data_IF_661566232704
#
_entry.id   IF_661566232704
#
_cell.length_a   1.000
_cell.length_b   1.000
_cell.length_c   1.000
_cell.angle_alpha   90.00
_cell.angle_beta   90.00
_cell.angle_gamma   90.00
#
_symmetry.space_group_name_H-M   'P 1'
#
loop_
_entity.id
_entity.type
_entity.pdbx_description
1 polymer ?
#
# COMPACT_ATOMS: atom_id res chain seq x y z
N UNK A 1 -2.43 -15.21 -8.35
CA UNK A 1 -3.91 -16.23 -7.59
C UNK A 1 -2.98 -16.82 -6.45
N UNK A 2 -4.27 -16.85 -5.73
CA UNK A 2 -4.05 -17.64 -4.17
C UNK A 2 -3.11 -18.86 -4.32
N UNK A 3 -2.20 -19.04 -3.72
CA UNK A 3 -1.36 -19.90 -3.49
C UNK A 3 -1.31 -20.65 -2.00
N UNK A 4 -1.56 -21.79 -1.63
CA UNK A 4 -1.15 -22.65 -1.04
C UNK A 4 0.04 -23.24 -0.89
N UNK A 5 0.38 -23.25 0.06
CA UNK A 5 2.02 -23.21 0.83
C UNK A 5 2.21 -24.99 1.43
N UNK A 6 1.15 -25.14 2.39
CA UNK A 6 1.28 -26.28 2.97
C UNK A 6 1.08 -27.64 1.47
N UNK A 7 0.29 -27.29 0.33
CA UNK A 7 0.28 -28.37 -0.95
C UNK A 7 0.64 -27.73 -1.99
N UNK A 8 1.85 -27.10 -1.85
CA UNK A 8 2.57 -26.41 -2.83
C UNK A 8 2.07 -26.25 -4.20
N UNK A 9 0.63 -25.78 -3.65
CA UNK A 9 -0.10 -25.66 -5.41
C UNK A 9 -1.12 -24.32 -5.26
N UNK A 10 -1.68 -23.76 -6.73
CA UNK A 10 -2.67 -22.97 -6.79
C UNK A 10 -3.61 -23.48 -6.43
N UNK A 11 -4.64 -22.37 -5.40
CA UNK A 11 -6.00 -22.79 -4.85
C UNK A 11 -7.23 -22.43 -6.29
N UNK A 12 -7.82 -23.95 -6.79
CA UNK A 12 -8.46 -24.07 -7.98
C UNK A 12 -9.66 -23.85 -7.75
N UNK A 13 -9.98 -24.17 -6.68
CA UNK A 13 -11.20 -24.41 -5.75
C UNK A 13 -11.37 -24.13 -4.52
N UNK A 14 -12.23 -23.39 -3.88
CA UNK A 14 -12.53 -23.03 -2.25
C UNK A 14 -14.18 -22.95 -2.31
N UNK A 15 -14.89 -23.12 -1.16
CA UNK A 15 -16.11 -22.96 -0.81
C UNK A 15 -16.51 -21.63 -1.27
N UNK A 16 -15.58 -20.59 -0.78
CA UNK A 16 -15.16 -18.81 -0.29
C UNK A 16 -15.21 -18.42 -2.33
N UNK A 17 -16.13 -18.24 -2.89
CA UNK A 17 -15.73 -18.55 -4.34
C UNK A 17 -14.72 -17.60 -4.66
N UNK A 18 -14.65 -15.83 -3.43
CA UNK A 18 -13.62 -14.94 -4.01
C UNK A 18 -11.96 -15.67 -3.79
N UNK A 19 -11.78 -16.48 -2.67
CA UNK A 19 -10.60 -16.93 -2.27
C UNK A 19 -9.47 -17.94 -3.93
N UNK A 20 -10.54 -18.36 -4.68
CA UNK A 20 -9.95 -18.68 -5.95
C UNK A 20 -10.65 -18.05 -7.06
N UNK A 21 -10.96 -16.58 -6.69
CA UNK A 21 -11.49 -15.98 -7.54
C UNK A 21 -11.15 -14.92 -7.94
N UNK A 22 -9.46 -14.76 -8.15
CA UNK A 22 -8.63 -14.08 -8.24
C UNK A 22 -9.45 -12.24 -8.06
N UNK A 23 -10.05 -11.98 -6.96
CA UNK A 23 -11.03 -10.67 -6.66
C UNK A 23 -11.24 -11.03 -5.31
N UNK A 24 -12.08 -9.81 -4.47
CA UNK A 24 -11.48 -9.81 -3.67
C UNK A 24 -10.89 -9.66 -2.55
N UNK A 25 -10.60 -9.33 -1.33
CA UNK A 25 -9.05 -9.24 -0.45
C UNK A 25 -8.51 -10.60 -0.36
N UNK A 26 -8.93 -11.58 -0.29
CA UNK A 26 -8.62 -12.73 -0.62
C UNK A 26 -8.05 -13.58 -1.27
N UNK A 27 -8.62 -13.07 -2.84
CA UNK A 27 -8.70 -13.51 -3.85
C UNK A 27 -7.63 -12.62 -4.89
N UNK A 28 -7.44 -11.67 -4.43
CA UNK A 28 -6.84 -10.59 -5.16
C UNK A 28 -5.27 -10.09 -4.67
N UNK A 29 -5.28 -10.86 -3.04
CA UNK A 29 -3.93 -10.46 -2.10
C UNK A 29 -2.60 -10.91 -2.73
N UNK A 30 -2.47 -11.98 -3.66
CA UNK A 30 -1.14 -12.38 -4.27
C UNK A 30 -1.09 -11.58 -5.45
N UNK A 31 -1.77 -11.13 -6.13
CA UNK A 31 -1.42 -10.14 -7.25
C UNK A 31 -1.36 -8.84 -6.83
N UNK A 32 -2.27 -8.25 -5.90
CA UNK A 32 -2.00 -6.84 -5.25
C UNK A 32 -0.31 -6.58 -4.74
N UNK A 33 -0.20 -7.86 -3.96
CA UNK A 33 1.45 -7.73 -3.56
C UNK A 33 2.62 -8.18 -4.80
N UNK A 34 2.08 -8.81 -5.49
CA UNK A 34 3.13 -8.74 -6.68
C UNK A 34 3.49 -8.02 -7.49
N UNK A 35 2.29 -6.78 -8.22
CA UNK A 35 2.58 -5.70 -8.79
C UNK A 35 3.09 -4.62 -7.62
N UNK A 36 2.73 -4.33 -6.48
CA UNK A 36 2.89 -3.51 -5.65
C UNK A 36 4.25 -4.15 -5.80
N UNK A 37 5.07 -4.94 -5.49
CA UNK A 37 6.60 -5.15 -5.43
C UNK A 37 7.16 -4.52 -6.60
N UNK A 38 6.47 -4.82 -7.62
CA UNK A 38 6.89 -4.10 -9.03
C UNK A 38 7.60 -2.36 -8.35
N UNK A 39 6.40 -2.22 -8.29
CA UNK A 39 6.61 -0.46 -7.77
C UNK A 39 8.07 -0.19 -6.78
N UNK A 40 8.39 -1.21 -6.08
CA UNK A 40 9.73 -0.70 -4.95
C UNK A 40 10.59 -1.72 -6.03
N UNK A 41 10.77 -2.67 -6.61
CA UNK A 41 11.69 -3.73 -6.83
C UNK A 41 11.66 -4.30 -8.14
N UNK A 42 11.26 -3.48 -9.45
CA UNK A 42 10.73 -3.99 -10.63
C UNK A 42 11.81 -4.49 -11.03
N UNK A 43 11.72 -6.35 -11.46
CA UNK A 43 11.97 -7.51 -12.60
C UNK A 43 11.58 -7.36 -13.65
N UNK A 44 12.41 -7.24 -14.71
CA UNK A 44 11.47 -7.23 -16.00
C UNK A 44 10.45 -8.82 -16.62
N UNK A 45 11.22 -9.74 -15.78
CA UNK A 45 10.21 -11.23 -16.17
C UNK A 45 9.01 -11.30 -15.72
N UNK A 46 9.42 -10.66 -14.25
CA UNK A 46 7.90 -10.33 -13.73
C UNK A 46 6.84 -9.22 -14.06
N UNK A 47 7.72 -8.40 -15.27
CA UNK A 47 6.74 -7.49 -15.51
C UNK A 47 5.93 -7.75 -16.36
N UNK A 48 6.86 -8.19 -17.11
CA UNK A 48 6.18 -9.41 -18.33
C UNK A 48 5.23 -9.69 -18.58
N UNK A 49 5.68 -10.78 -16.96
CA UNK A 49 4.36 -12.03 -16.28
C UNK A 49 2.95 -10.82 -16.39
N UNK A 50 2.97 -9.77 -15.80
CA UNK A 50 2.47 -8.88 -15.04
C UNK A 50 1.50 -8.05 -16.38
N UNK A 51 2.39 -7.82 -17.41
CA UNK A 51 1.70 -6.86 -17.98
C UNK A 51 0.57 -8.40 -19.18
N UNK A 52 0.93 -9.37 -19.10
CA UNK A 52 0.25 -10.86 -19.68
C UNK A 52 -0.81 -10.63 -18.87
N UNK A 53 -0.63 -10.70 -17.82
CA UNK A 53 -2.04 -10.91 -16.63
C UNK A 53 -2.89 -9.79 -16.97
N UNK A 54 -2.43 -8.23 -17.05
CA UNK A 54 -3.51 -7.40 -17.70
C UNK A 54 -4.08 -7.52 -18.73
N UNK A 55 -3.59 -8.06 -20.04
CA UNK A 55 -4.33 -8.19 -20.55
C UNK A 55 -5.47 -8.64 -20.71
N UNK A 56 -5.01 -10.29 -20.11
CA UNK A 56 -5.25 -11.70 -20.53
C UNK A 56 -6.51 -11.52 -19.30
N UNK A 57 -6.54 -11.75 -18.32
CA UNK A 57 -6.99 -11.72 -17.23
C UNK A 57 -7.74 -10.45 -16.07
N UNK A 58 -6.94 -9.54 -16.01
CA UNK A 58 -7.45 -8.53 -15.04
C UNK A 58 -8.06 -7.69 -15.41
N UNK A 59 -7.65 -7.12 -17.33
CA UNK A 59 -8.97 -6.51 -18.27
C UNK A 59 -9.92 -7.53 -18.84
N UNK A 60 -10.96 -6.91 -18.86
CA UNK A 60 -12.38 -7.24 -19.77
C UNK A 60 -12.44 -9.09 -18.82
N UNK A 61 -11.42 -9.08 -18.08
CA UNK A 61 -12.35 -10.77 -17.28
C UNK A 61 -12.16 -10.44 -15.65
N UNK A 62 -11.26 -10.00 -14.68
CA UNK A 62 -11.66 -9.24 -13.29
C UNK A 62 -12.59 -8.41 -13.28
N UNK A 63 -11.55 -7.37 -14.34
CA UNK A 63 -12.44 -6.14 -14.73
C UNK A 63 -13.51 -5.61 -15.91
N UNK A 64 -14.54 -5.27 -16.01
CA UNK A 64 -15.10 -5.57 -17.51
C UNK A 64 -14.89 -3.96 -18.27
N UNK A 65 -15.16 -3.76 -19.50
CA UNK A 65 -14.82 -2.82 -20.46
C UNK A 65 -15.45 -1.21 -19.72
N UNK A 66 -16.50 -1.19 -19.04
CA UNK A 66 -16.77 -0.10 -18.49
C UNK A 66 -16.24 0.22 -17.25
N UNK A 67 -14.99 -0.63 -16.86
CA UNK A 67 -14.19 -0.53 -15.35
C UNK A 67 -14.67 -1.16 -14.82
N UNK A 68 -15.96 -1.94 -14.15
CA UNK A 68 -16.77 -2.29 -13.41
C UNK A 68 -16.09 -3.88 -12.68
N UNK A 69 -15.65 -3.90 -11.65
CA UNK A 69 -14.87 -5.14 -10.54
C UNK A 69 -15.90 -6.07 -10.11
N UNK A 70 -15.48 -7.32 -10.91
CA UNK A 70 -16.43 -8.65 -10.44
C UNK A 70 -15.77 -8.85 -9.05
N UNK A 71 -16.45 -9.61 -8.51
CA UNK A 71 -16.25 -9.39 -6.54
C UNK A 71 -15.98 -11.23 -7.08
N UNK A 72 -15.74 -12.05 -7.58
CA UNK A 72 -14.98 -13.48 -7.75
C UNK A 72 -15.18 -13.42 -9.74
N UNK A 73 -14.05 -14.22 -10.35
CA UNK A 73 -14.21 -14.93 -11.66
C UNK A 73 -14.62 -16.64 -11.15
N UNK A 74 -14.61 -17.12 -10.20
CA UNK A 74 -15.01 -18.27 -9.85
C UNK A 74 -16.38 -18.09 -9.38
N UNK A 75 -16.90 -18.96 -9.64
CA UNK A 75 -18.17 -19.18 -9.25
C UNK A 75 -18.70 -21.16 -8.72
N UNK A 76 -19.84 -21.36 -8.07
CA UNK A 76 -20.30 -22.60 -8.31
C UNK A 76 -21.76 -22.27 -9.03
N UNK A 77 -21.68 -22.87 -10.25
CA UNK A 77 -22.96 -23.21 -10.98
C UNK A 77 -22.60 -24.06 -12.09
N UNK A 78 -22.78 -25.72 -11.62
CA UNK A 78 -22.59 -26.71 -12.46
C UNK A 78 -23.46 -26.52 -13.54
N UNK A 79 -24.44 -25.80 -13.85
CA UNK A 79 -25.64 -26.05 -14.77
C UNK A 79 -24.72 -24.55 -16.26
N UNK A 80 -24.00 -23.83 -15.45
CA UNK A 80 -23.30 -22.72 -16.67
C UNK A 80 -22.37 -23.74 -17.09
N UNK A 81 -21.23 -24.66 -16.62
CA UNK A 81 -20.03 -24.83 -16.49
C UNK A 81 -20.30 -26.71 -16.63
N UNK A 82 -20.97 -27.37 -17.63
CA UNK A 82 -21.31 -28.54 -17.18
C UNK A 82 -20.01 -29.67 -17.59
N UNK A 83 -18.93 -29.09 -18.01
CA UNK A 83 -17.76 -29.63 -18.37
C UNK A 83 -16.91 -29.56 -17.39
N UNK A 84 -16.79 -28.61 -16.45
CA UNK A 84 -16.04 -27.75 -15.25
C UNK A 84 -15.84 -29.01 -13.95
N UNK A 85 -15.19 -29.80 -13.38
CA UNK A 85 -15.84 -30.36 -12.74
C UNK A 85 -15.07 -29.72 -11.08
N UNK A 86 -16.45 -29.56 -10.41
CA UNK A 86 -16.15 -29.10 -8.92
C UNK A 86 -15.71 -30.89 -7.76
N UNK A 87 -15.30 -30.06 -6.91
CA UNK A 87 -14.67 -31.11 -6.09
C UNK A 87 -15.77 -31.46 -4.98
N UNK A 88 -16.27 -32.80 -5.16
CA UNK A 88 -17.01 -33.20 -4.24
C UNK A 88 -16.63 -33.41 -2.58
N UNK A 89 -15.50 -32.60 -2.17
CA UNK A 89 -15.16 -32.67 -0.81
C UNK A 89 -15.05 -31.46 -0.58
N UNK A 90 -15.74 -30.91 -1.07
CA UNK A 90 -15.96 -28.61 -0.61
C UNK A 90 -17.40 -29.01 -0.25
N UNK A 91 -18.00 -28.37 0.56
CA UNK A 91 -18.98 -28.12 1.32
C UNK A 91 -19.72 -26.86 0.18
N UNK A 92 -20.42 -26.84 -0.80
CA UNK A 92 -20.81 -26.01 -1.92
C UNK A 92 -22.42 -25.43 -1.30
N UNK A 93 -22.53 -25.40 -0.07
CA UNK A 93 -24.21 -25.37 0.42
C UNK A 93 -23.93 -23.91 1.06
N UNK A 94 -22.85 -23.95 1.33
CA UNK A 94 -22.60 -22.45 1.96
C UNK A 94 -23.32 -21.22 1.57
N UNK A 95 -23.33 -20.42 2.00
CA UNK A 95 -23.58 -18.85 1.49
C UNK A 95 -22.32 -18.01 0.53
N UNK A 96 -21.31 -18.79 1.28
CA UNK A 96 -19.98 -18.28 0.52
C UNK A 96 -19.94 -18.87 -1.10
N UNK A 97 -20.70 -19.96 -1.17
CA UNK A 97 -20.41 -20.67 -2.88
C UNK A 97 -21.25 -20.06 -3.61
N UNK A 98 -21.12 -18.64 -4.37
CA UNK A 98 -21.77 -17.77 -4.66
C UNK A 98 -21.62 -18.02 -6.47
N UNK A 99 -22.95 -17.97 -6.88
CA UNK A 99 -23.15 -18.25 -8.52
C UNK A 99 -22.67 -17.84 -9.42
N UNK A 100 -22.80 -17.83 -10.66
CA UNK A 100 -22.36 -16.85 -11.60
C UNK A 100 -22.97 -15.46 -11.28
N UNK A 101 -23.89 -15.22 -11.49
CA UNK A 101 -24.58 -14.05 -11.46
C UNK A 101 -24.13 -13.05 -10.10
N UNK A 102 -23.66 -13.66 -8.69
CA UNK A 102 -23.18 -13.07 -7.47
C UNK A 102 -21.90 -13.13 -7.56
N UNK A 103 -21.27 -13.61 -8.01
CA UNK A 103 -19.52 -14.04 -8.59
C UNK A 103 -19.40 -12.67 -9.46
N UNK A 104 -20.41 -12.17 -10.48
CA UNK A 104 -19.91 -11.25 -11.40
C UNK A 104 -20.32 -9.89 -10.76
N UNK A 105 -20.84 -9.85 -9.90
CA UNK A 105 -21.33 -8.66 -9.41
C UNK A 105 -20.47 -7.63 -8.79
N UNK A 106 -20.68 -6.46 -9.42
CA UNK A 106 -19.82 -5.31 -9.61
C UNK A 106 -19.76 -4.60 -8.57
N UNK A 107 -20.78 -4.84 -7.45
CA UNK A 107 -21.39 -3.91 -6.57
C UNK A 107 -20.70 -3.67 -5.40
N UNK A 108 -19.01 -4.12 -5.20
CA UNK A 108 -18.23 -3.98 -3.58
C UNK A 108 -17.19 -3.25 -4.40
N UNK A 109 -17.48 -2.00 -3.32
CA UNK A 109 -16.16 -0.94 -3.69
C UNK A 109 -14.90 -1.51 -3.71
N UNK A 110 -14.21 -1.91 -2.30
CA UNK A 110 -13.53 -2.59 -2.00
C UNK A 110 -12.21 -3.52 -2.68
N UNK A 111 -12.81 -3.82 -3.80
CA UNK A 111 -12.67 -4.38 -5.01
C UNK A 111 -11.63 -3.76 -5.71
N UNK A 112 -12.43 -2.55 -5.84
CA UNK A 112 -11.65 -1.35 -7.15
C UNK A 112 -10.33 -1.35 -6.34
N UNK A 113 -10.00 -1.22 -5.11
CA UNK A 113 -8.39 -0.78 -4.57
C UNK A 113 -7.52 -1.32 -4.87
N UNK A 114 -7.66 -2.55 -5.14
CA UNK A 114 -6.62 -3.71 -5.40
C UNK A 114 -6.14 -3.50 -7.18
N UNK A 115 -7.30 -3.58 -7.59
CA UNK A 115 -7.50 -3.53 -9.13
C UNK A 115 -6.79 -1.79 -9.69
N UNK A 116 -6.90 -0.52 -8.76
CA UNK A 116 -6.34 0.19 -9.02
C UNK A 116 -5.51 0.71 -8.65
N UNK A 117 -4.75 0.12 -7.22
CA UNK A 117 -2.97 -0.39 -6.59
C UNK A 117 -2.41 -1.12 -7.38
N UNK A 118 -2.68 -2.34 -8.48
CA UNK A 118 -2.40 -3.13 -9.72
C UNK A 118 -2.07 -2.03 -10.63
N UNK A 119 -2.83 -1.26 -11.23
CA UNK A 119 -2.29 -0.51 -12.23
C UNK A 119 -1.50 0.61 -12.08
N UNK A 120 -1.84 1.71 -10.90
CA UNK A 120 -0.83 2.60 -10.39
C UNK A 120 0.57 2.12 -10.47
N UNK A 121 0.45 0.57 -9.64
CA UNK A 121 2.38 -0.25 -9.64
C UNK A 121 2.78 0.06 -11.11
N UNK A 122 1.99 -0.22 -12.14
CA UNK A 122 2.47 -0.65 -13.04
C UNK A 122 2.74 0.80 -13.96
N UNK A 123 2.15 1.99 -14.08
CA UNK A 123 2.42 3.05 -14.02
C UNK A 123 3.54 3.57 -13.94
N UNK A 124 3.54 3.44 -12.22
CA UNK A 124 4.98 3.74 -11.71
C UNK A 124 6.14 3.29 -12.13
N UNK A 125 5.89 1.71 -12.59
CA UNK A 125 7.22 0.75 -13.95
C UNK A 125 7.19 1.74 -15.10
N UNK A 126 6.48 2.01 -15.64
CA UNK A 126 6.08 1.98 -17.35
C UNK A 126 6.57 3.89 -17.54
N UNK A 127 6.81 4.52 -15.69
CA UNK A 127 7.02 5.97 -16.03
C UNK A 127 8.60 6.13 -15.44
N UNK A 128 9.40 5.30 -14.65
CA UNK A 128 10.28 4.93 -13.99
C UNK A 128 11.36 4.30 -15.45
N UNK A 129 11.21 3.20 -15.86
CA UNK A 129 11.68 2.22 -16.36
C UNK A 129 10.66 1.69 -17.15
N UNK A 130 10.58 2.98 -18.28
CA UNK A 130 10.06 2.50 -19.80
C UNK A 130 10.52 1.31 -20.66
N UNK A 131 11.90 0.86 -20.75
CA UNK A 131 12.52 -0.55 -21.43
C UNK A 131 12.06 -1.31 -21.08
N UNK A 132 11.46 -1.50 -19.48
CA UNK A 132 10.87 -2.57 -18.96
C UNK A 132 8.93 -3.19 -19.41
N UNK A 133 8.35 -2.03 -19.72
CA UNK A 133 6.92 -2.26 -20.16
C UNK A 133 6.92 -1.66 -21.31
N UNK A 134 5.90 -2.94 -22.64
CA UNK A 134 5.78 -3.05 -23.67
C UNK A 134 4.82 -2.86 -24.16
N UNK A 135 3.96 -3.70 -23.35
CA UNK A 135 2.11 -3.77 -23.55
C UNK A 135 1.28 -2.52 -23.48
N UNK A 136 1.43 -1.38 -22.64
CA UNK A 136 0.67 -0.16 -22.22
C UNK A 136 1.71 1.06 -22.39
N UNK A 137 1.38 1.98 -22.65
CA UNK A 137 1.63 3.12 -22.09
C UNK A 137 2.02 3.73 -20.42
N UNK A 138 2.50 3.92 -20.19
CA UNK A 138 2.65 4.88 -18.61
C UNK A 138 1.12 5.45 -18.31
N UNK A 139 0.77 6.11 -19.51
CA UNK A 139 -0.70 7.27 -19.23
C UNK A 139 -1.77 5.92 -19.39
N UNK A 140 -1.53 5.18 -20.15
CA UNK A 140 -2.72 3.79 -19.92
C UNK A 140 -3.05 3.50 -18.51
N UNK A 141 -2.01 2.99 -18.10
CA UNK A 141 -1.98 2.22 -17.11
C UNK A 141 -2.08 3.51 -15.71
N UNK A 142 -1.79 5.13 -16.14
CA UNK A 142 -2.59 5.73 -14.70
C UNK A 142 -4.12 6.41 -15.14
N UNK A 143 -5.09 5.97 -16.22
CA UNK A 143 -5.78 6.14 -16.76
C UNK A 143 -6.82 5.17 -16.06
N UNK A 144 -6.27 3.70 -16.49
CA UNK A 144 -6.49 2.71 -15.93
C UNK A 144 -7.05 2.38 -14.35
N UNK A 145 -5.83 3.17 -13.85
CA UNK A 145 -6.33 3.41 -12.21
C UNK A 145 -7.02 4.04 -11.79
N UNK A 146 -7.08 5.62 -12.62
CA UNK A 146 -8.16 6.25 -12.12
C UNK A 146 -9.18 6.07 -13.03
N UNK A 147 -9.81 5.48 -13.95
CA UNK A 147 -11.32 4.82 -14.01
C UNK A 147 -11.68 4.36 -13.54
N UNK A 148 -10.87 3.50 -13.08
CA UNK A 148 -11.46 2.54 -11.77
C UNK A 148 -12.02 2.82 -10.41
N UNK A 149 -11.06 3.74 -10.28
CA UNK A 149 -11.24 4.74 -9.05
C UNK A 149 -12.98 4.92 -9.02
N UNK A 150 -12.83 5.78 -9.75
CA UNK A 150 -14.03 6.80 -10.37
C UNK A 150 -15.20 6.00 -10.59
N UNK A 151 -15.18 4.43 -11.40
CA UNK A 151 -16.08 3.58 -11.40
C UNK A 151 -16.61 3.05 -10.04
N UNK A 152 -15.78 2.67 -9.01
CA UNK A 152 -16.43 2.67 -7.79
C UNK A 152 -16.98 3.29 -7.37
N UNK A 153 -16.87 4.22 -7.18
CA UNK A 153 -16.99 5.70 -6.58
C UNK A 153 -19.16 5.72 -7.50
N UNK A 154 -19.18 4.63 -8.00
CA UNK A 154 -20.81 5.15 -8.30
C UNK A 154 -21.25 4.26 -7.82
N UNK A 155 -23.09 5.31 -7.72
CA UNK A 155 -24.16 4.93 -6.80
C UNK A 155 -24.69 3.16 -6.77
N UNK A 156 -24.33 2.92 -7.98
CA UNK A 156 -24.53 1.01 -8.43
C UNK A 156 -23.44 0.27 -7.66
N UNK A 157 -22.52 1.12 -6.56
CA UNK A 157 -21.72 0.06 -6.00
C UNK A 157 -21.74 0.43 -4.40
N UNK A 158 -21.89 -0.97 -3.99
CA UNK A 158 -22.08 -0.20 -2.54
C UNK A 158 -20.58 -0.49 -1.77
N UNK A 159 -20.53 0.23 -0.55
CA UNK A 159 -19.76 0.78 0.19
C UNK A 159 -18.67 1.64 -0.02
N UNK A 160 -19.29 2.41 -0.86
CA UNK A 160 -18.58 3.42 -1.58
C UNK A 160 -18.58 4.49 -0.91
N UNK A 161 -19.34 4.89 0.22
CA UNK A 161 -19.18 5.61 0.87
C UNK A 161 -18.70 5.01 2.82
N UNK A 162 -17.86 4.47 2.78
CA UNK A 162 -17.44 3.98 3.98
C UNK A 162 -15.73 4.04 3.91
N UNK A 163 -14.78 4.25 4.45
CA UNK A 163 -13.21 4.29 4.34
C UNK A 163 -13.00 2.59 3.59
N UNK A 164 -12.02 2.40 2.94
CA UNK A 164 -12.03 1.08 2.14
C UNK A 164 -10.21 1.09 2.51
N UNK A 165 -10.10 -0.46 2.36
CA UNK A 165 -8.87 -1.10 2.64
C UNK A 165 -7.78 -1.03 1.72
N UNK A 166 -6.87 -0.55 1.98
CA UNK A 166 -5.74 0.43 1.17
C UNK A 166 -5.76 1.46 0.32
N UNK A 167 -6.59 2.22 0.58
CA UNK A 167 -7.62 3.44 0.01
C UNK A 167 -6.23 4.81 -0.59
N UNK A 168 -5.22 4.57 0.46
CA UNK A 168 -4.30 5.31 0.47
C UNK A 168 -4.09 5.54 -1.11
N UNK A 169 -3.87 4.54 -1.61
CA UNK A 169 -3.21 4.49 -3.12
C UNK A 169 -4.31 5.67 -3.80
N UNK A 170 -5.22 5.64 -3.61
CA UNK A 170 -5.89 6.52 -4.24
C UNK A 170 -6.01 8.19 -3.94
N UNK A 171 -4.95 8.19 -3.02
CA UNK A 171 -4.19 9.55 -2.69
C UNK A 171 -3.03 9.71 -3.83
N UNK A 172 -1.98 8.47 -3.40
CA UNK A 172 -0.97 8.51 -4.76
C UNK A 172 -1.58 8.71 -6.20
N UNK A 173 -2.63 7.79 -7.10
CA UNK A 173 -3.08 7.80 -7.56
C UNK A 173 -3.06 9.53 -8.22
N UNK A 174 -4.18 10.25 -7.14
CA UNK A 174 -4.37 11.49 -7.83
C UNK A 174 -2.97 12.57 -7.43
N UNK A 175 -2.21 12.66 -6.41
CA UNK A 175 -0.48 13.34 -6.53
C UNK A 175 -0.22 12.89 -8.33
N UNK A 176 -0.13 11.86 -8.59
CA UNK A 176 0.22 11.28 -9.68
C UNK A 176 -0.69 11.70 -11.05
N UNK A 177 -1.71 11.70 -10.89
CA UNK A 177 -2.86 12.94 -11.59
C UNK A 177 -2.25 14.16 -11.87
N UNK A 178 -2.06 15.04 -10.97
CA UNK A 178 -1.59 16.21 -10.94
C UNK A 178 0.23 16.62 -11.02
N UNK A 179 1.20 15.37 -10.71
CA UNK A 179 2.07 15.75 -11.54
C UNK A 179 2.53 15.49 -13.03
N UNK A 180 1.62 14.82 -13.62
CA UNK A 180 1.39 14.36 -14.74
C UNK A 180 0.22 15.75 -15.14
N UNK A 181 0.31 16.49 -15.05
CA UNK A 181 -0.62 17.60 -15.47
C UNK A 181 -2.20 17.18 -16.04
N UNK A 182 -2.98 16.35 -15.68
CA UNK A 182 -4.05 15.63 -16.04
C UNK A 182 -5.21 16.20 -14.93
N UNK A 183 -5.31 17.67 -14.85
CA UNK A 183 -5.81 18.66 -14.17
C UNK A 183 -7.14 17.88 -13.96
N UNK A 184 -7.87 17.69 -15.04
CA UNK A 184 -9.66 17.57 -15.20
C UNK A 184 -9.81 16.18 -14.42
N UNK A 185 -8.66 15.19 -14.76
CA UNK A 185 -9.34 13.84 -13.86
C UNK A 185 -9.12 14.02 -12.76
N UNK A 186 -7.58 14.97 -11.82
CA UNK A 186 -7.50 15.27 -10.42
C UNK A 186 -8.44 15.66 -9.79
N UNK A 187 -9.11 17.06 -10.53
CA UNK A 187 -10.16 17.75 -9.90
C UNK A 187 -11.45 16.75 -9.44
N UNK A 188 -11.80 15.81 -10.51
CA UNK A 188 -12.53 14.82 -10.55
C UNK A 188 -12.68 13.88 -9.76
N UNK A 189 -11.60 13.18 -9.46
CA UNK A 189 -11.12 11.91 -8.23
C UNK A 189 -10.93 13.34 -7.31
N UNK A 190 -10.32 14.34 -6.95
CA UNK A 190 -10.67 15.14 -5.53
C UNK A 190 -12.06 15.68 -5.20
N UNK A 191 -13.15 16.12 -6.22
CA UNK A 191 -14.70 15.70 -6.06
C UNK A 191 -15.29 15.09 -5.19
N UNK A 192 -14.75 13.81 -5.61
CA UNK A 192 -15.68 12.47 -5.35
C UNK A 192 -14.87 12.32 -4.38
N UNK A 193 -13.65 12.35 -3.42
CA UNK A 193 -12.93 12.30 -2.23
C UNK A 193 -13.48 13.19 -1.60
N UNK A 194 -13.74 14.53 -1.81
CA UNK A 194 -13.71 15.39 -0.75
C UNK A 194 -15.45 15.34 -0.31
N UNK A 195 -16.18 14.63 -1.25
CA UNK A 195 -17.61 14.23 -1.04
C UNK A 195 -17.99 13.29 0.45
N UNK A 196 -17.14 12.35 0.22
CA UNK A 196 -16.92 11.04 1.30
C UNK A 196 -16.44 11.91 2.59
N UNK A 197 -15.04 12.63 2.66
CA UNK A 197 -14.62 13.08 3.66
C UNK A 197 -15.34 14.00 4.13
N UNK A 198 -16.20 15.05 3.62
CA UNK A 198 -17.35 15.58 4.24
C UNK A 198 -18.45 14.96 5.22
N UNK A 199 -18.60 13.63 4.30
CA UNK A 199 -19.90 12.88 4.98
C UNK A 199 -19.49 12.27 6.50
N UNK A 200 -17.82 12.06 6.32
CA UNK A 200 -17.13 11.59 7.85
C UNK A 200 -16.88 12.63 8.34
N UNK A 201 -16.90 13.43 8.35
CA UNK A 201 -16.84 14.83 8.99
C UNK A 201 -17.98 15.12 10.03
N UNK A 202 -19.45 14.61 9.26
CA UNK A 202 -20.56 15.07 10.13
C UNK A 202 -21.02 13.33 10.89
N UNK A 203 -19.87 12.89 10.79
CA UNK A 203 -20.59 11.80 11.21
C UNK A 203 -19.80 11.48 12.75
N UNK A 204 -20.41 10.71 13.91
CA UNK A 204 -20.27 10.56 14.62
C UNK A 204 -18.78 9.56 15.17
N UNK A 205 -19.05 8.43 14.47
CA UNK A 205 -18.03 7.57 14.39
C UNK A 205 -18.31 6.87 12.86
N UNK A 206 -17.49 7.77 11.97
CA UNK A 206 -17.10 7.56 10.42
C UNK A 206 -16.03 5.81 9.95
N UNK A 207 -16.03 5.16 10.96
CA UNK A 207 -15.60 4.21 10.66
C UNK A 207 -15.95 2.50 9.98
N UNK A 208 -17.30 2.59 9.96
CA UNK A 208 -18.25 1.72 9.49
C UNK A 208 -17.57 0.60 8.49
N UNK A 209 -17.77 -0.63 8.22
CA UNK A 209 -17.48 -1.29 7.19
C UNK A 209 -18.78 -2.25 6.97
N UNK A 210 -18.31 -3.14 6.12
CA UNK A 210 -19.25 -4.54 6.26
C UNK A 210 -19.20 -5.20 7.52
N UNK A 211 -18.45 -4.76 8.37
CA UNK A 211 -18.47 -5.83 9.87
C UNK A 211 -18.58 -4.91 10.70
N UNK A 212 -19.30 -5.03 11.54
CA UNK A 212 -19.88 -4.26 12.52
C UNK A 212 -18.44 -3.55 13.71
N UNK A 213 -17.66 -4.35 13.98
CA UNK A 213 -16.51 -4.16 15.02
C UNK A 213 -15.43 -4.55 13.95
N UNK A 214 -14.80 -3.10 13.30
CA UNK A 214 -13.53 -3.92 12.98
C UNK A 214 -12.44 -2.07 12.42
N UNK A 215 -11.10 -2.65 12.05
CA UNK A 215 -9.99 -1.49 11.72
C UNK A 215 -9.76 -1.31 10.22
N UNK A 216 -10.80 -1.55 9.74
CA UNK A 216 -10.74 -1.15 8.35
C UNK A 216 -10.85 0.25 7.33
N UNK A 217 -11.81 0.89 7.81
CA UNK A 217 -11.93 2.13 7.86
C UNK A 217 -11.08 3.18 7.99
N UNK A 218 -10.45 3.34 8.45
CA UNK A 218 -9.70 4.66 9.68
C UNK A 218 -8.45 4.93 8.54
N UNK A 219 -7.94 4.28 8.23
CA UNK A 219 -6.56 4.34 7.04
C UNK A 219 -7.23 5.22 5.93
N UNK A 220 -8.23 5.30 4.92
CA UNK A 220 -9.11 5.68 4.19
C UNK A 220 -9.73 7.37 4.73
N UNK A 221 -9.81 6.99 5.83
CA UNK A 221 -11.05 8.02 6.21
C UNK A 221 -9.98 9.06 6.83
N UNK A 222 -8.89 8.75 7.31
CA UNK A 222 -7.82 9.56 7.99
C UNK A 222 -7.49 10.13 6.75
N UNK A 223 -6.92 9.67 5.46
CA UNK A 223 -6.07 10.02 4.47
C UNK A 223 -6.56 10.83 3.69
N UNK A 224 -8.29 11.02 3.64
CA UNK A 224 -8.99 12.40 2.98
C UNK A 224 -9.71 12.84 3.80
N UNK A 225 -10.05 12.88 5.39
CA UNK A 225 -9.85 14.11 6.39
C UNK A 225 -8.79 15.05 6.47
N UNK A 226 -7.77 14.32 6.71
CA UNK A 226 -6.44 14.83 6.71
C UNK A 226 -5.81 15.90 5.16
N UNK A 227 -6.35 15.14 4.19
CA UNK A 227 -6.07 16.39 3.05
C UNK A 227 -6.78 17.25 2.45
N UNK A 228 -8.11 17.23 3.20
CA UNK A 228 -9.30 18.26 2.64
C UNK A 228 -9.29 19.02 4.24
N UNK A 229 -8.62 18.94 5.50
CA UNK A 229 -8.21 19.76 6.52
C UNK A 229 -9.32 19.72 7.41
N UNK A 230 -10.33 18.53 7.10
CA UNK A 230 -11.42 18.04 8.33
C UNK A 230 -10.23 17.27 9.76
N UNK A 231 -10.02 18.40 10.21
CA UNK A 231 -8.87 18.23 11.64
C UNK A 231 -9.21 17.23 12.63
N UNK A 232 -10.50 17.48 13.06
CA UNK A 232 -11.33 16.46 14.01
C UNK A 232 -11.20 15.60 13.63
N UNK A 233 -11.89 15.21 12.55
CA UNK A 233 -11.74 13.44 12.06
C UNK A 233 -10.56 12.76 12.09
N UNK A 234 -9.69 13.78 10.79
CA UNK A 234 -8.42 13.04 11.43
C UNK A 234 -7.92 12.93 12.42
N UNK A 235 -8.01 13.45 13.93
CA UNK A 235 -7.39 13.55 15.10
C UNK A 235 -8.60 12.38 15.87
N UNK A 236 -9.72 12.21 15.71
CA UNK A 236 -10.59 10.80 16.05
C UNK A 236 -10.09 9.90 15.43
N UNK A 237 -9.52 9.60 14.14
CA UNK A 237 -8.78 8.42 13.30
C UNK A 237 -7.86 7.71 13.65
N UNK A 238 -6.72 8.89 14.16
CA UNK A 238 -5.56 8.48 15.08
C UNK A 238 -6.35 7.90 16.33
N UNK A 239 -6.64 8.53 17.15
CA UNK A 239 -7.28 8.35 18.22
C UNK A 239 -8.00 6.99 18.21
N UNK A 240 -8.84 6.20 16.96
CA UNK A 240 -9.62 5.16 16.96
C UNK A 240 -8.04 3.99 16.49
N UNK A 241 -7.21 4.32 16.02
CA UNK A 241 -6.03 3.58 15.69
C UNK A 241 -5.40 2.89 17.12
N UNK A 242 -5.08 4.11 18.22
CA UNK A 242 -4.13 3.98 18.69
C UNK A 242 -4.98 3.13 19.87
N UNK A 243 -6.12 2.44 19.74
CA UNK A 243 -7.24 2.15 20.39
C UNK A 243 -7.40 0.73 20.54
N UNK A 244 -6.82 0.41 19.10
CA UNK A 244 -6.57 -1.16 18.87
C UNK A 244 -5.26 -1.56 18.45
N UNK A 245 -4.39 -0.46 18.09
CA UNK A 245 -2.86 -1.00 17.55
C UNK A 245 -1.71 0.00 18.80
N UNK A 246 -0.97 -1.26 19.33
CA UNK A 246 -0.08 -0.28 20.30
C UNK A 246 1.27 -0.78 20.38
N UNK A 247 1.83 -0.20 21.17
CA UNK A 247 3.31 -0.48 21.18
C UNK A 247 3.85 -2.12 22.52
N UNK A 248 4.07 -2.80 22.12
CA UNK A 248 4.30 -3.80 22.83
C UNK A 248 5.70 -4.71 22.18
N UNK A 249 6.65 -4.94 23.40
CA UNK A 249 8.26 -5.59 22.91
C UNK A 249 7.67 -6.84 22.93
N UNK A 250 7.23 -6.94 21.66
CA UNK A 250 7.24 -8.43 21.24
C UNK A 250 6.90 -8.18 19.30
N UNK A 251 7.77 -9.23 18.34
CA UNK A 251 7.81 -9.15 17.13
C UNK A 251 6.15 -8.99 16.80
N UNK A 252 5.53 -10.03 17.36
CA UNK A 252 3.95 -10.16 16.70
C UNK A 252 2.90 -9.34 17.09
N UNK A 253 3.26 -8.30 18.62
CA UNK A 253 2.31 -7.61 18.75
C UNK A 253 2.82 -6.36 18.60
N UNK A 254 4.07 -5.63 18.95
CA UNK A 254 4.04 -4.28 18.39
C UNK A 254 3.82 -3.76 16.96
N UNK A 255 2.83 -2.90 17.37
CA UNK A 255 1.71 -2.32 15.96
C UNK A 255 0.82 -3.24 15.68
N UNK A 256 0.78 -4.44 16.12
CA UNK A 256 -0.63 -5.23 15.51
C UNK A 256 -1.69 -4.62 15.63
N UNK A 257 -2.43 -4.70 14.61
CA UNK A 257 -3.59 -3.94 14.59
C UNK A 257 -4.46 -5.27 14.99
N UNK A 258 -5.49 -4.91 16.04
CA UNK A 258 -6.14 -5.74 16.96
C UNK A 258 -7.52 -6.42 15.78
N UNK A 259 -7.04 -7.75 15.20
CA UNK A 259 -8.30 -8.39 14.25
C UNK A 259 -8.24 -9.73 14.14
N UNK A 260 -9.87 -10.33 14.77
CA UNK A 260 -10.60 -11.46 14.98
C UNK A 260 -10.60 -12.38 13.98
N UNK A 261 -10.93 -12.10 12.69
CA UNK A 261 -12.30 -13.23 11.96
C UNK A 261 -11.99 -13.20 11.16
N UNK A 262 -10.63 -12.33 9.99
CA UNK A 262 -10.37 -12.84 8.69
C UNK A 262 -10.39 -13.68 8.24
N UNK A 263 -9.37 -14.90 9.02
CA UNK A 263 -9.11 -16.38 8.68
C UNK A 263 -10.18 -17.05 8.31
N UNK A 264 -11.26 -16.55 9.34
CA UNK A 264 -12.79 -17.39 7.93
C UNK A 264 -12.64 -16.89 6.50
N UNK A 265 -12.38 -16.22 6.19
CA UNK A 265 -12.69 -15.04 4.95
C UNK A 265 -11.62 -15.42 3.99
N UNK A 266 -10.36 -15.24 4.34
CA UNK A 266 -9.00 -15.29 3.50
C UNK A 266 -8.28 -15.92 3.99
N UNK A 267 -7.98 -16.74 5.24
CA UNK A 267 -7.30 -18.11 5.87
C UNK A 267 -7.92 -19.28 5.13
N UNK A 268 -6.60 -20.42 5.42
CA UNK A 268 -6.79 -21.74 5.26
C UNK A 268 -7.77 -22.40 6.69
N UNK A 269 -6.93 -22.05 7.80
CA UNK A 269 -7.36 -22.79 9.12
C UNK A 269 -8.29 -21.60 9.34
N UNK A 270 -9.51 -21.34 9.02
CA UNK A 270 -10.99 -20.97 9.42
C UNK A 270 -11.42 -20.98 11.18
N UNK A 271 -10.65 -19.44 11.80
CA UNK A 271 -11.08 -19.76 13.31
C UNK A 271 -11.38 -17.99 13.59
N UNK A 272 -12.11 -17.66 15.08
CA UNK A 272 -11.84 -16.20 15.51
C UNK A 272 -10.36 -16.48 15.93
N UNK A 273 -9.23 -15.94 15.75
CA UNK A 273 -8.40 -16.23 16.69
C UNK A 273 -7.61 -14.45 16.37
N UNK A 274 -6.87 -14.01 17.24
CA UNK A 274 -6.10 -12.69 17.14
C UNK A 274 -5.03 -12.99 15.91
N UNK A 275 -5.19 -12.65 14.75
CA UNK A 275 -4.50 -12.40 13.62
C UNK A 275 -2.75 -11.56 14.17
N UNK A 276 -1.72 -12.25 13.62
CA UNK A 276 -0.67 -11.22 14.12
C UNK A 276 -0.15 -11.12 12.43
N UNK A 277 0.16 -9.50 12.52
CA UNK A 277 0.51 -9.08 11.58
C UNK A 277 -0.33 -9.37 10.38
N UNK A 278 -1.67 -9.30 10.69
CA UNK A 278 -3.07 -9.18 9.16
C UNK A 278 -2.97 -8.08 8.57
N UNK A 279 -3.44 -7.49 7.53
CA UNK A 279 -3.36 -6.25 6.55
C UNK A 279 -3.89 -4.96 7.66
N UNK A 280 -4.26 -5.24 8.17
CA UNK A 280 -5.34 -3.85 9.27
C UNK A 280 -4.05 -3.40 9.95
N UNK A 281 -3.01 -3.65 10.24
CA UNK A 281 -1.05 -3.76 10.70
C UNK A 281 -0.90 -2.21 10.03
N UNK A 282 -0.43 -3.04 8.77
CA UNK A 282 0.30 -1.81 8.01
C UNK A 282 -0.32 -1.26 7.12
N UNK A 283 -1.98 -1.06 7.10
CA UNK A 283 -2.75 0.12 6.78
C UNK A 283 -3.18 1.32 7.83
N UNK A 284 -3.06 0.41 9.29
CA UNK A 284 -3.65 1.90 10.08
C UNK A 284 -2.17 2.03 10.60
N UNK A 285 -1.09 1.59 10.28
CA UNK A 285 0.16 2.56 10.47
C UNK A 285 0.36 3.43 9.66
N UNK A 286 -0.17 3.74 8.27
CA UNK A 286 -0.11 5.07 7.39
C UNK A 286 -0.39 6.36 7.99
N UNK A 287 -2.40 6.32 8.63
CA UNK A 287 -2.29 7.24 9.69
C UNK A 287 -2.04 8.11 10.43
N UNK A 288 -1.18 6.75 11.68
CA UNK A 288 -0.09 6.98 12.76
C UNK A 288 1.27 7.66 12.10
N UNK A 289 1.96 7.13 10.91
CA UNK A 289 3.01 7.76 10.18
C UNK A 289 3.02 8.98 9.78
N UNK A 290 1.91 9.15 9.20
CA UNK A 290 1.37 10.64 8.83
C UNK A 290 0.93 11.69 9.76
N UNK A 291 0.62 11.52 10.91
CA UNK A 291 0.15 12.38 12.34
C UNK A 291 1.65 12.32 12.74
N UNK A 292 2.85 12.02 13.16
CA UNK A 292 4.06 11.90 13.57
C UNK A 292 4.37 13.03 12.44
N UNK A 293 4.51 12.57 11.32
CA UNK A 293 5.46 13.90 10.19
C UNK A 293 4.85 15.53 9.86
N UNK A 294 3.43 15.19 10.74
CA UNK A 294 2.71 16.67 10.90
C UNK A 294 3.00 17.27 12.01
N UNK A 295 3.44 16.35 13.57
CA UNK A 295 4.10 16.94 14.27
C UNK A 295 4.91 15.86 15.09
N UNK A 296 5.93 16.08 15.00
CA UNK A 296 7.28 14.74 15.04
C UNK A 296 8.00 15.09 16.51
N UNK A 297 7.09 15.63 17.35
CA UNK A 297 7.08 15.47 18.63
C UNK A 297 6.61 13.90 19.48
N UNK A 298 5.77 13.38 19.03
CA UNK A 298 4.98 11.72 19.56
C UNK A 298 5.80 10.85 18.91
N UNK A 299 6.61 10.39 19.43
CA UNK A 299 7.39 9.26 19.19
C UNK A 299 6.62 7.70 19.82
N UNK A 300 5.61 8.21 20.38
CA UNK A 300 4.38 6.88 20.32
C UNK A 300 4.02 6.72 19.30
N UNK A 301 3.47 7.78 18.33
CA UNK A 301 2.72 7.21 16.80
C UNK A 301 3.79 7.13 16.23
N UNK A 302 5.35 7.45 16.13
CA UNK A 302 6.24 6.79 15.10
C UNK A 302 6.46 4.70 15.44
N UNK A 303 6.75 4.75 17.40
CA UNK A 303 6.88 3.22 17.30
C UNK A 303 5.98 2.06 17.05
N UNK A 304 5.16 2.79 17.25
CA UNK A 304 3.42 2.27 16.91
C UNK A 304 3.30 1.82 15.22
N UNK A 305 3.96 3.31 14.68
CA UNK A 305 3.66 3.00 13.05
C UNK A 305 4.58 2.30 11.97
N UNK A 306 5.67 2.56 13.21
CA UNK A 306 6.81 1.81 13.03
C UNK A 306 6.84 0.39 12.29
N UNK A 307 6.00 -0.26 13.75
CA UNK A 307 6.49 -1.39 13.85
C UNK A 307 5.04 -1.99 13.33
N UNK A 308 4.18 -1.50 12.40
CA UNK A 308 2.83 -2.01 12.20
C UNK A 308 3.29 -2.12 10.45
N UNK A 309 3.87 -1.30 10.30
CA UNK A 309 4.35 -0.96 8.25
C UNK A 309 5.13 -2.28 8.09
N UNK A 310 5.99 -2.53 9.24
CA UNK A 310 6.83 -3.51 8.74
C UNK A 310 6.87 -4.98 9.05
N UNK A 311 5.30 -5.13 10.30
CA UNK A 311 4.65 -5.85 10.15
C UNK A 311 4.20 -7.09 9.04
N UNK A 312 4.08 -7.11 7.90
CA UNK A 312 3.79 -7.57 6.51
C UNK A 312 4.80 -8.51 6.20
N UNK A 313 6.57 -7.80 6.72
CA UNK A 313 7.73 -8.60 6.35
C UNK A 313 7.51 -10.30 7.24
N UNK A 314 7.06 -10.48 8.42
CA UNK A 314 6.78 -11.07 9.18
C UNK A 314 6.21 -12.41 8.78
N UNK A 315 5.31 -12.36 8.04
CA UNK A 315 4.57 -13.43 7.17
C UNK A 315 4.57 -13.87 5.41
N UNK A 316 6.25 -13.02 5.86
CA UNK A 316 7.00 -14.13 4.42
C UNK A 316 8.19 -14.71 4.82
N UNK A 317 7.64 -15.59 4.53
CA UNK A 317 8.54 -17.31 5.20
C UNK A 317 9.78 -16.86 4.34
N UNK A 318 10.84 -18.09 4.90
CA UNK A 318 12.12 -18.34 3.52
C UNK A 318 12.28 -18.48 2.51
N UNK A 319 11.26 -19.50 2.33
CA UNK A 319 10.91 -19.67 0.38
C UNK A 319 10.34 -18.30 -0.21
N UNK A 320 10.13 -17.38 0.64
CA UNK A 320 9.34 -16.12 -0.15
C UNK A 320 7.88 -16.15 -0.62
N UNK A 321 7.57 -17.19 0.61
CA UNK A 321 5.74 -17.16 0.46
C UNK A 321 5.56 -16.47 1.71
N UNK A 322 4.28 -15.24 0.81
CA UNK A 322 3.41 -14.50 1.99
C UNK A 322 1.98 -14.95 2.18
N UNK A 323 1.66 -15.47 3.71
CA UNK A 323 0.91 -15.86 4.22
C UNK A 323 0.05 -14.62 4.33
N UNK A 324 -0.94 -15.14 4.77
CA UNK A 324 -2.51 -14.51 4.92
C UNK A 324 -2.40 -13.42 6.52
N UNK A 325 -2.08 -14.47 7.53
CA UNK A 325 -1.42 -14.11 8.89
C UNK A 325 -0.76 -14.50 9.56
N UNK A 326 -0.52 -15.02 10.71
CA UNK A 326 0.48 -15.51 11.54
C UNK A 326 -0.73 -16.19 12.48
N UNK A 327 -1.26 -17.15 12.27
CA UNK A 327 -2.07 -17.53 13.79
C UNK A 327 -1.22 -17.70 15.07
N UNK A 328 -2.05 -16.99 16.13
CA UNK A 328 -1.55 -16.26 17.74
C UNK A 328 -1.98 -17.67 18.60
N UNK A 329 -2.40 -18.46 18.74
CA UNK A 329 -2.98 -19.45 19.53
C UNK A 329 -1.70 -20.27 20.03
N UNK A 330 -1.56 -20.59 21.25
CA UNK A 330 -0.31 -20.89 21.64
C UNK A 330 0.06 -22.35 21.16
N UNK A 331 -0.93 -23.00 21.21
CA UNK A 331 -1.18 -24.99 20.25
C UNK A 331 -0.55 -25.12 18.73
N UNK A 332 -1.07 -23.48 18.25
CA UNK A 332 -0.68 -23.26 16.51
C UNK A 332 0.90 -22.95 16.49
N UNK A 333 0.41 -21.41 16.67
CA UNK A 333 2.04 -20.60 16.47
C UNK A 333 2.54 -21.05 14.94
N UNK A 334 1.66 -21.25 13.61
CA UNK A 334 2.22 -20.98 12.40
C UNK A 334 1.68 -19.84 11.59
N UNK A 335 2.38 -19.71 10.49
CA UNK A 335 1.70 -19.00 9.19
C UNK A 335 0.91 -19.76 8.68
N UNK A 336 -0.27 -18.81 8.30
CA UNK A 336 -1.85 -19.34 7.84
C UNK A 336 -1.09 -20.29 6.32
N UNK A 337 -1.71 -20.88 5.83
CA UNK A 337 -1.13 -21.86 4.76
C UNK A 337 -1.53 -21.50 3.60
N UNK A 338 -2.88 -20.82 3.59
CA UNK A 338 -2.69 -19.87 1.67
C UNK A 338 -1.99 -18.24 1.97
N UNK A 339 -2.09 -17.56 0.86
CA UNK A 339 -1.36 -16.23 0.60
C UNK A 339 -2.68 -15.38 1.31
N UNK A 340 -3.85 -15.54 0.63
CA UNK A 340 -4.97 -15.22 1.42
C UNK A 340 -4.97 -13.75 0.74
N UNK A 341 -5.37 -12.59 1.71
CA UNK A 341 -5.70 -11.24 1.87
C UNK A 341 -4.06 -10.70 2.38
N UNK A 342 -3.24 -11.16 2.10
CA UNK A 342 -1.86 -10.58 2.41
C UNK A 342 -1.63 -9.27 1.81
N UNK A 343 -2.07 -9.35 0.46
CA UNK A 343 -1.71 -8.12 -0.51
C UNK A 343 -2.30 -6.82 0.05
N UNK A 344 -3.42 -6.29 0.46
CA UNK A 344 -3.43 -5.28 0.85
C UNK A 344 -2.30 -4.83 2.20
N UNK A 345 -1.95 -6.00 3.15
CA UNK A 345 -0.73 -5.50 4.24
C UNK A 345 0.24 -4.63 3.66
N UNK A 346 0.68 -5.58 2.36
CA UNK A 346 1.84 -5.18 1.33
C UNK A 346 1.64 -4.19 0.57
N UNK A 347 0.54 -3.75 0.56
CA UNK A 347 0.35 -2.15 0.13
C UNK A 347 0.51 -1.32 1.10
N UNK A 348 0.02 -1.46 2.19
CA UNK A 348 0.22 -1.14 3.26
C UNK A 348 2.18 -0.92 3.86
N UNK A 349 2.68 -1.62 3.58
CA UNK A 349 3.81 -1.58 3.76
C UNK A 349 4.77 -0.66 2.57
N UNK A 350 4.34 -0.89 1.35
CA UNK A 350 4.93 -0.34 0.17
C UNK A 350 4.89 1.13 -0.02
N UNK A 351 3.64 1.82 0.62
CA UNK A 351 3.25 3.55 1.10
C UNK A 351 3.80 3.44 2.51
N UNK A 352 4.04 3.09 3.06
CA UNK A 352 4.28 3.07 4.80
C UNK A 352 6.06 3.37 5.08
N UNK A 353 6.39 2.39 4.10
CA UNK A 353 7.99 2.46 4.26
C UNK A 353 9.12 3.55 4.07
N UNK A 354 9.69 3.71 4.97
CA UNK A 354 10.95 4.86 5.00
C UNK A 354 11.67 4.95 6.26
N UNK A 355 12.84 5.62 6.22
CA UNK A 355 13.68 5.81 7.31
C UNK A 355 13.13 7.43 7.64
N UNK A 356 13.28 7.06 8.99
CA UNK A 356 12.58 8.52 10.10
C UNK A 356 13.98 8.73 11.16
N UNK A 357 14.69 9.96 10.88
CA UNK A 357 15.72 10.23 12.31
C UNK A 357 15.01 11.38 13.18
N UNK A 358 14.93 11.35 14.16
CA UNK A 358 14.15 11.60 15.68
C UNK A 358 14.60 11.84 16.38
N UNK A 359 14.46 12.71 17.35
CA UNK A 359 14.90 13.98 18.45
C UNK A 359 13.69 12.45 19.57
N UNK A 360 14.50 11.53 19.99
CA UNK A 360 13.38 11.19 20.94
C UNK A 360 13.75 11.97 22.37
N UNK A 361 13.15 11.53 23.59
CA UNK A 361 13.54 12.68 24.87
C UNK A 361 14.37 11.78 25.54
N UNK A 362 14.55 10.30 25.38
CA UNK A 362 15.08 9.41 26.21
C UNK A 362 16.55 9.06 25.65
N UNK A 363 16.43 8.70 24.14
CA UNK A 363 17.31 8.10 23.44
C UNK A 363 18.29 9.13 22.50
N UNK A 364 17.70 10.02 22.56
CA UNK A 364 18.34 11.39 21.82
C UNK A 364 18.20 11.45 20.44
N UNK A 365 19.03 11.41 19.60
CA UNK A 365 18.81 11.24 18.27
C UNK A 365 18.59 9.54 17.58
N UNK A 366 17.44 9.50 17.24
CA UNK A 366 17.55 7.83 16.75
C UNK A 366 17.38 7.99 15.18
N UNK A 367 17.58 7.18 14.43
CA UNK A 367 16.81 6.41 13.13
C UNK A 367 16.31 5.46 13.17
N UNK A 368 14.95 5.54 12.85
CA UNK A 368 14.41 4.09 12.65
C UNK A 368 14.11 3.77 10.73
N UNK A 369 14.53 2.70 10.28
CA UNK A 369 15.19 2.17 9.41
C UNK A 369 16.43 2.31 9.02
N UNK A 370 16.94 3.15 9.56
CA UNK A 370 18.76 2.96 8.70
C UNK A 370 19.44 3.58 9.96
N UNK A 371 21.03 3.43 9.40
CA UNK A 371 22.13 3.68 10.65
C UNK A 371 22.37 5.14 10.55
N UNK A 372 22.62 5.16 11.82
CA UNK A 372 22.86 7.25 12.59
C UNK A 372 24.32 6.76 12.95
N UNK A 373 24.81 7.95 12.42
CA UNK A 373 26.31 8.15 12.75
C UNK A 373 26.36 9.59 12.76
N UNK A 374 26.80 10.29 13.92
CA UNK A 374 27.40 12.00 14.11
C UNK A 374 28.58 12.13 14.39
N UNK A 375 29.09 13.33 13.41
CA UNK A 375 30.49 13.82 13.68
C UNK A 375 30.30 15.23 13.94
N UNK A 376 30.48 15.89 14.72
CA UNK A 376 30.50 17.44 15.13
C UNK A 376 29.19 17.59 15.13
N UNK A 377 28.85 17.98 14.08
CA UNK A 377 27.45 18.85 13.74
C UNK A 377 27.00 18.50 12.68
N UNK A 378 27.13 17.72 12.10
CA UNK A 378 26.84 17.01 10.83
C UNK A 378 26.37 15.59 11.60
N UNK A 379 24.97 15.05 10.55
CA UNK A 379 24.32 13.66 11.40
C UNK A 379 24.78 12.88 9.64
N UNK A 380 24.69 11.91 9.44
CA UNK A 380 24.89 10.72 8.31
C UNK A 380 23.50 9.39 8.71
N UNK A 381 22.85 9.45 8.17
CA UNK A 381 21.92 8.78 8.55
C UNK A 381 22.23 7.50 7.05
N UNK A 382 22.48 6.25 7.11
CA UNK A 382 22.22 5.16 5.59
C UNK A 382 20.85 4.58 5.91
N UNK A 383 20.01 4.80 5.00
CA UNK A 383 19.07 3.99 4.84
C UNK A 383 19.04 2.31 4.63
N UNK A 384 17.72 1.68 5.15
CA UNK A 384 17.99 0.43 5.85
C UNK A 384 16.62 0.18 5.75
N UNK A 385 15.53 0.79 5.20
CA UNK A 385 13.93 0.37 5.67
C UNK A 385 13.96 -0.68 4.29
N UNK A 386 12.77 -1.45 4.62
CA UNK A 386 12.65 -2.34 3.21
C UNK A 386 12.26 -1.63 1.66
N UNK A 387 11.69 -0.37 1.55
CA UNK A 387 11.98 0.36 0.08
C UNK A 387 12.54 1.65 -0.03
N UNK A 388 13.36 2.28 1.03
CA UNK A 388 14.98 3.40 0.63
C UNK A 388 14.34 3.86 -0.24
N UNK A 389 13.30 4.49 -0.16
CA UNK A 389 12.30 5.67 -1.01
C UNK A 389 12.30 7.07 -0.31
N UNK A 390 12.81 6.95 0.61
CA UNK A 390 11.46 8.29 1.61
C UNK A 390 12.69 8.29 2.72
N UNK A 391 12.96 9.66 3.67
CA UNK A 391 13.54 9.95 4.68
C UNK A 391 12.74 10.91 5.19
N UNK A 392 12.62 11.08 6.50
CA UNK A 392 11.91 11.78 7.01
C UNK A 392 13.10 12.88 8.00
N UNK A 393 13.58 13.65 7.87
CA UNK A 393 14.27 14.45 9.22
C UNK A 393 13.70 15.00 10.05
N UNK A 394 13.33 14.92 10.96
CA UNK A 394 12.38 15.06 11.91
C UNK A 394 12.95 16.80 12.50
N UNK A 395 14.25 16.66 13.19
CA UNK A 395 14.92 18.01 13.47
C UNK A 395 14.80 19.56 12.25
N UNK A 396 14.48 18.70 10.74
CA UNK A 396 14.49 20.14 9.77
C UNK A 396 12.92 19.82 10.08
N UNK A 397 12.03 18.67 9.95
CA UNK A 397 10.83 18.40 9.55
C UNK A 397 10.63 18.53 7.99
N UNK A 398 11.54 18.03 7.55
CA UNK A 398 11.60 17.25 6.26
C UNK A 398 10.91 16.18 5.69
N UNK A 399 10.55 15.70 4.82
CA UNK A 399 10.41 14.47 3.77
C UNK A 399 10.86 14.36 2.62
N UNK A 400 12.10 13.98 2.26
CA UNK A 400 12.41 13.85 1.01
C UNK A 400 11.98 12.31 0.01
N UNK A 401 11.77 12.21 -1.14
CA UNK A 401 11.05 11.25 -1.82
C UNK A 401 11.53 11.27 -3.01
N UNK A 402 12.18 9.88 -3.84
CA UNK A 402 11.85 9.49 -5.14
C UNK A 402 10.64 8.37 -5.53
N UNK A 403 10.98 8.36 -7.01
CA UNK A 403 10.35 7.83 -7.96
C UNK A 403 11.18 6.38 -8.29
N UNK A 404 12.34 6.63 -8.42
CA UNK A 404 13.30 5.72 -9.19
C UNK A 404 14.63 5.41 -8.63
N UNK A 405 15.41 4.52 -8.66
CA UNK A 405 16.71 4.25 -7.99
C UNK A 405 16.26 3.95 -6.60
N UNK A 406 17.35 4.66 -4.96
CA UNK A 406 16.73 4.30 -3.75
C UNK A 406 17.76 5.89 -3.32
N UNK A 407 17.30 6.63 -2.00
CA UNK A 407 17.82 7.30 -1.28
C UNK A 407 18.57 6.46 -0.53
N UNK A 408 20.45 6.43 -1.08
CA UNK A 408 21.02 5.14 -0.11
C UNK A 408 21.92 6.09 1.42
N UNK A 409 21.83 7.49 1.23
CA UNK A 409 22.12 8.29 2.58
C UNK A 409 21.71 9.39 2.57
N UNK A 410 21.43 10.08 3.45
CA UNK A 410 21.53 11.34 3.77
C UNK A 410 22.45 11.76 4.82
N UNK A 411 22.85 12.85 4.80
CA UNK A 411 23.75 13.58 5.71
C UNK A 411 23.46 15.44 5.77
N UNK A 412 23.07 16.16 7.26
CA UNK A 412 22.37 16.52 7.01
C UNK A 412 23.34 17.35 8.67
N UNK A 413 23.08 18.87 7.96
CA UNK A 413 23.31 20.25 9.51
C UNK A 413 22.07 20.45 9.79
N UNK A 414 22.20 20.54 11.14
CA UNK A 414 20.66 21.01 11.40
C UNK A 414 20.25 22.40 11.58
N UNK A 415 21.27 23.26 11.76
CA UNK A 415 22.05 24.91 11.98
C UNK A 415 21.70 25.32 10.58
N UNK A 416 22.64 25.25 9.86
CA UNK A 416 21.99 25.32 7.91
C UNK A 416 21.38 25.19 7.40
N UNK A 417 20.38 23.81 7.74
CA UNK A 417 19.42 23.23 7.21
C UNK A 417 19.54 22.67 5.78
N UNK A 418 20.74 22.37 5.99
CA UNK A 418 21.47 21.99 4.77
C UNK A 418 21.52 20.23 4.54
N UNK A 419 21.07 19.38 3.93
CA UNK A 419 21.01 17.93 3.58
C UNK A 419 21.28 17.38 2.29
N UNK A 420 22.54 16.86 2.22
CA UNK A 420 23.10 16.42 0.78
C UNK A 420 22.45 14.66 0.81
N UNK A 421 21.81 14.39 -0.42
CA UNK A 421 21.05 13.34 0.04
C UNK A 421 21.64 12.62 -1.35
N UNK A 422 22.54 11.53 -1.08
CA UNK A 422 22.57 10.33 -2.08
C UNK A 422 21.78 9.55 -2.60
N UNK A 423 21.41 9.75 -4.26
CA UNK A 423 20.57 9.01 -4.93
C UNK A 423 21.63 7.56 -5.07
N UNK A 424 20.92 6.37 -5.67
CA UNK A 424 21.86 5.46 -5.83
C UNK A 424 20.60 4.32 -6.95
N UNK A 425 21.35 3.51 -8.02
CA UNK A 425 20.69 2.41 -8.01
C UNK A 425 20.27 2.40 -7.24
N UNK A 426 19.46 0.70 -7.58
CA UNK A 426 19.06 -0.15 -6.60
C UNK A 426 19.55 -1.46 -7.06
N UNK A 427 20.42 -2.39 -6.03
CA UNK A 427 20.84 -3.33 -6.31
C UNK A 427 20.36 -4.78 -7.23
N UNK A 428 20.48 -5.69 -7.93
CA UNK A 428 19.77 -6.41 -8.70
C UNK A 428 18.33 -6.09 -9.27
N UNK A 429 18.26 -4.83 -9.82
CA UNK A 429 17.14 -4.51 -10.51
C UNK A 429 17.30 -3.98 -11.64
N UNK A 430 17.01 -3.64 -12.51
CA UNK A 430 16.87 -2.78 -13.99
C UNK A 430 17.34 -1.15 -13.93
N UNK A 431 18.55 -0.52 -14.18
CA UNK A 431 18.86 0.54 -13.77
C UNK A 431 17.82 1.98 -14.29
N UNK A 432 17.28 2.87 -13.39
CA UNK A 432 16.38 4.04 -13.56
C UNK A 432 17.46 4.89 -15.02
N UNK A 433 17.08 5.71 -15.32
CA UNK A 433 17.90 7.14 -16.04
C UNK A 433 17.72 7.93 -15.35
N UNK A 434 16.98 8.16 -14.75
CA UNK A 434 16.69 9.08 -13.87
C UNK A 434 15.33 8.84 -12.67
N UNK A 435 15.78 9.70 -11.94
CA UNK A 435 15.09 9.72 -10.46
C UNK A 435 14.64 11.20 -9.94
N UNK A 436 13.17 11.66 -10.27
CA UNK A 436 12.29 12.85 -9.54
C UNK A 436 12.70 12.72 -7.96
N UNK A 437 13.33 13.98 -7.51
CA UNK A 437 12.98 14.20 -6.05
C UNK A 437 12.15 15.10 -5.57
N UNK A 438 10.74 14.51 -4.79
CA UNK A 438 10.62 15.55 -4.01
C UNK A 438 10.52 16.09 -2.51
N UNK A 439 10.19 17.08 -2.19
CA UNK A 439 10.84 17.20 -0.69
C UNK A 439 9.42 17.59 -0.07
N UNK A 440 8.81 17.47 0.62
CA UNK A 440 7.58 18.02 1.50
C UNK A 440 7.99 18.40 3.11
N UNK A 441 7.62 19.00 3.31
CA UNK A 441 7.74 19.86 4.94
C UNK A 441 7.45 21.37 5.40
N UNK A 442 7.53 21.75 5.67
CA UNK A 442 7.53 23.15 6.37
C UNK A 442 8.46 24.13 5.31
N UNK A 443 8.11 25.61 4.87
CA UNK A 443 8.71 25.99 4.07
C UNK A 443 8.72 25.68 2.90
N UNK A 444 9.80 26.86 1.90
CA UNK A 444 9.92 26.07 0.83
C UNK A 444 11.19 25.46 0.43
N UNK A 445 11.26 24.47 -0.40
CA UNK A 445 12.66 23.45 -0.62
C UNK A 445 12.79 23.50 -1.92
N UNK A 446 14.77 23.73 -1.95
CA UNK A 446 15.07 23.49 -3.65
C UNK A 446 16.07 22.30 -3.43
N UNK A 447 16.11 21.41 -4.73
CA UNK A 447 16.89 20.38 -4.94
C UNK A 447 18.25 21.10 -6.06
N UNK A 448 19.45 21.01 -5.32
CA UNK A 448 20.39 21.86 -6.55
C UNK A 448 21.52 20.34 -6.58
N UNK A 449 22.27 20.38 -7.60
CA UNK A 449 23.09 19.85 -8.25
C UNK A 449 23.40 19.50 -9.78
N UNK A 450 24.13 19.16 -10.08
CA UNK A 450 24.99 19.11 -11.47
C UNK A 450 23.87 18.53 -12.42
N UNK A 451 22.96 19.22 -13.54
CA UNK A 451 22.18 18.70 -14.14
C UNK A 451 21.00 18.65 -13.26
N UNK A 452 20.47 19.08 -12.73
CA UNK A 452 19.11 18.68 -11.83
C UNK A 452 17.93 19.91 -12.24
N UNK A 453 16.51 19.56 -13.02
CA UNK A 453 16.44 20.80 -13.46
C UNK A 453 14.62 20.12 -12.62
N UNK A 454 14.13 20.92 -12.88
CA UNK A 454 12.36 21.52 -12.45
C UNK A 454 11.49 19.78 -13.24
N UNK A 455 10.72 19.11 -12.55
CA UNK A 455 10.15 18.49 -13.53
C UNK A 455 8.69 17.48 -12.27
N UNK A 456 7.84 17.01 -13.06
CA UNK A 456 6.78 16.45 -11.91
C UNK A 456 6.34 16.76 -10.79
N UNK A 457 6.41 18.13 -10.59
CA UNK A 457 6.35 18.75 -9.34
C UNK A 457 7.24 18.59 -8.14
N UNK A 458 8.60 18.30 -8.82
CA UNK A 458 9.89 17.76 -8.23
C UNK A 458 11.14 18.14 -8.78
N UNK A 459 12.23 17.52 -8.46
CA UNK A 459 13.07 17.75 -9.16
C UNK A 459 14.09 16.62 -10.06
N UNK A 460 14.16 16.37 -11.50
CA UNK A 460 14.90 15.31 -11.85
C UNK A 460 16.35 15.61 -12.15
N UNK A 461 16.62 13.84 -11.29
CA UNK A 461 18.12 14.03 -11.04
C UNK A 461 18.90 13.04 -12.06
N UNK A 462 19.22 12.85 -13.05
CA UNK A 462 20.10 11.78 -13.74
C UNK A 462 20.91 10.99 -12.66
N UNK A 463 20.44 9.68 -13.00
CA UNK A 463 21.03 8.27 -12.26
C UNK A 463 22.42 7.23 -13.20
N UNK A 464 23.26 8.41 -13.99
CA UNK A 464 24.40 8.35 -14.75
C UNK A 464 25.66 7.13 -14.26
N UNK A 465 25.36 6.84 -12.98
CA UNK A 465 26.82 6.54 -12.03
C UNK A 465 25.83 5.37 -11.11
N UNK A 466 27.05 4.95 -10.20
CA UNK A 466 26.27 4.11 -9.21
C UNK A 466 25.74 4.82 -7.82
N UNK A 467 26.55 6.27 -7.67
CA UNK A 467 25.57 7.43 -6.86
C UNK A 467 25.55 8.45 -7.58
N UNK A 468 24.50 9.24 -7.58
CA UNK A 468 24.90 11.04 -7.14
C UNK A 468 24.14 11.58 -6.19
N UNK A 469 25.04 12.62 -5.78
CA UNK A 469 25.00 13.47 -4.77
C UNK A 469 23.99 14.75 -5.22
N UNK A 470 22.85 15.42 -4.52
CA UNK A 470 22.03 16.02 -4.51
C UNK A 470 21.93 16.88 -3.09
N UNK A 471 21.52 18.18 -3.39
CA UNK A 471 21.51 19.04 -2.20
C UNK A 471 20.29 19.59 -2.16
N UNK A 472 19.67 19.39 -0.62
CA UNK A 472 18.02 19.88 -0.44
C UNK A 472 18.74 20.89 0.61
N UNK A 473 18.60 22.49 0.15
CA UNK A 473 17.99 23.71 1.04
C UNK A 473 17.35 24.48 1.29
N UNK A 474 16.79 25.32 1.85
CA UNK A 474 15.64 26.14 1.68
C UNK A 474 15.44 27.49 0.42
N UNK A 475 14.63 27.27 -0.49
CA UNK A 475 14.32 28.02 -1.58
C UNK A 475 14.96 29.39 -1.57
#
# INVERSE_FOLDING_TARGET
>A
MTYDYETKSIVTQDSRAWVAGLSDEAGAGSYLSAFMKQAIQPAADEVTKLEQFVDNVLWKTIQTTDFGVRKSIFFYEPTAVPNYRYSTSIDWTSWTSWNKAAAYAIDRAYNYVHVAGAYWSLYRVARAYPALVKSHTWDWYLNQAYSTVIRGMRNDVGYNRVGLMGETVFGEILTDLIREGQTTKANTLSTSMRSRAAQWDAEEVPFGSEMAWDSTGQEGVYYWAKYFGFTNTATKSVNSVLGFMQTLPHWGWNGNARRYWDNIYGGKLRRIERQIHHYGSALNALPLLSAFRSAPTDTYLLRTGYAGTTGPLSNINADGFAAASFHSWPDTLKWDGISGDYGPGFLGLALGSGTYVVQDAELGLVAFGGTLTSSGSSVSVVTKDAVRRKVFIGPLGVLVSVDAGIIREVKYVAASKTVDVTLAQLDGVPKAANAVVWVEGGGSWKVTGSGVTQARGGWQVALSGDSVVVQVLPA
#
